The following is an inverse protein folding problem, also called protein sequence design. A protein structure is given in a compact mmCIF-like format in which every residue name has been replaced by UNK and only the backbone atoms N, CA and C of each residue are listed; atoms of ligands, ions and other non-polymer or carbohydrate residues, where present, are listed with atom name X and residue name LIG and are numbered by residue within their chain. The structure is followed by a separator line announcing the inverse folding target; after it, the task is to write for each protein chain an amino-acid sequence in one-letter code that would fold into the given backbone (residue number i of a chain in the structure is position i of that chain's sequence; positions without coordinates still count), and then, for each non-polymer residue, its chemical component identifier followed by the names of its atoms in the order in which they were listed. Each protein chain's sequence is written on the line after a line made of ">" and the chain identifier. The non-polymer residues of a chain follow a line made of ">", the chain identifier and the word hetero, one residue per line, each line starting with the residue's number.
data_IF_721627667830
#
_entry.id   IF_721627667830
#
_cell.length_a   1.000
_cell.length_b   1.000
_cell.length_c   1.000
_cell.angle_alpha   90.00
_cell.angle_beta   90.00
_cell.angle_gamma   90.00
#
_symmetry.space_group_name_H-M   'P 1'
#
loop_
_entity.id
_entity.type
_entity.pdbx_description
1 polymer ?
#
# COMPACT_ATOMS: atom_id res chain seq x y z
N UNK A 1 19.15 11.60 -7.94
CA UNK A 1 17.97 10.98 -7.62
C UNK A 1 17.36 12.56 -8.04
N UNK A 2 17.41 13.24 -6.78
CA UNK A 2 16.78 14.92 -6.80
C UNK A 2 16.65 15.66 -8.20
N UNK A 3 17.75 15.66 -8.56
CA UNK A 3 17.98 16.04 -10.20
C UNK A 3 17.73 15.49 -11.40
N UNK A 4 17.32 14.13 -11.00
CA UNK A 4 17.05 13.28 -12.67
C UNK A 4 15.34 13.53 -12.47
N UNK A 5 15.30 12.92 -13.83
CA UNK A 5 13.60 12.54 -14.48
C UNK A 5 13.24 12.24 -13.42
N UNK A 6 11.77 12.50 -13.16
CA UNK A 6 10.71 11.69 -12.28
C UNK A 6 10.83 9.84 -12.97
N UNK A 7 11.24 8.74 -12.24
CA UNK A 7 10.81 7.50 -12.43
C UNK A 7 10.65 6.86 -11.09
N UNK A 8 9.80 5.37 -11.43
CA UNK A 8 9.25 4.45 -11.20
C UNK A 8 10.64 3.87 -10.19
N UNK A 9 10.14 3.25 -9.19
CA UNK A 9 11.15 2.62 -8.86
C UNK A 9 10.27 1.21 -7.45
N UNK A 10 10.59 0.34 -7.79
CA UNK A 10 9.41 -1.13 -7.47
C UNK A 10 10.27 -1.88 -6.73
N UNK A 11 10.63 -2.76 -5.82
CA UNK A 11 10.88 -3.34 -4.95
C UNK A 11 10.06 -3.93 -3.62
N UNK A 12 10.64 -4.93 -2.63
CA UNK A 12 10.36 -5.02 -1.59
C UNK A 12 11.32 -5.33 -0.99
N UNK A 13 11.30 -6.10 0.49
CA UNK A 13 12.44 -6.31 1.46
C UNK A 13 13.39 -5.40 1.48
N UNK A 14 14.53 -6.23 0.99
CA UNK A 14 15.89 -5.13 0.84
C UNK A 14 16.01 -4.32 0.59
N UNK A 15 15.02 -4.03 -0.74
CA UNK A 15 14.85 -3.01 -1.57
C UNK A 15 14.37 -1.56 -0.62
N UNK A 16 13.77 -1.88 0.16
CA UNK A 16 13.63 -0.92 0.96
C UNK A 16 14.46 0.09 1.86
N UNK A 17 16.02 -0.23 1.64
CA UNK A 17 16.89 0.59 1.87
C UNK A 17 16.95 1.88 0.74
N UNK A 18 16.58 1.46 -0.90
CA UNK A 18 16.96 2.71 -1.42
C UNK A 18 15.31 3.60 -1.92
N UNK A 19 14.06 2.26 -1.58
CA UNK A 19 12.59 3.19 -1.89
C UNK A 19 12.51 3.88 -1.06
N UNK A 20 12.63 3.47 0.22
CA UNK A 20 12.33 4.18 1.77
C UNK A 20 13.09 5.37 1.78
N UNK A 21 14.36 5.56 1.31
CA UNK A 21 15.69 6.84 1.29
C UNK A 21 14.85 7.34 0.27
N UNK A 22 14.38 7.09 -0.52
CA UNK A 22 14.28 7.75 -1.89
C UNK A 22 12.91 8.57 -1.65
N UNK A 23 12.08 8.32 -0.79
CA UNK A 23 10.95 8.84 -0.52
C UNK A 23 11.38 9.68 0.53
N UNK A 24 11.56 9.14 1.89
CA UNK A 24 12.50 10.35 3.03
C UNK A 24 13.57 11.19 2.79
N UNK A 25 14.45 11.00 1.75
CA UNK A 25 15.56 11.76 1.63
C UNK A 25 15.41 12.73 0.23
N UNK A 26 14.57 12.21 -0.47
CA UNK A 26 14.70 12.97 -2.09
C UNK A 26 13.24 13.60 -2.03
N UNK A 27 12.14 13.22 -1.42
CA UNK A 27 10.77 13.50 -1.42
C UNK A 27 9.95 13.01 -2.72
N UNK A 28 10.41 12.10 -3.21
CA UNK A 28 9.94 11.04 -4.21
C UNK A 28 9.09 9.81 -4.03
N UNK A 29 7.97 9.85 -4.68
CA UNK A 29 7.68 8.28 -4.25
C UNK A 29 8.18 7.09 -4.74
N UNK A 30 7.95 6.25 -3.98
CA UNK A 30 8.12 5.04 -4.73
C UNK A 30 7.04 3.52 -4.41
N UNK A 31 7.25 2.88 -4.87
CA UNK A 31 6.45 1.80 -4.97
C UNK A 31 6.83 0.19 -4.01
N UNK A 32 6.48 0.08 -3.14
CA UNK A 32 6.90 -1.00 -2.28
C UNK A 32 5.67 -2.13 -2.66
N UNK A 33 6.40 -3.48 -3.53
CA UNK A 33 5.67 -4.23 -4.47
C UNK A 33 6.74 -5.35 -4.88
N UNK A 34 6.04 -6.15 -5.66
CA UNK A 34 7.38 -7.06 -6.35
C UNK A 34 8.11 -6.82 -7.31
N UNK A 35 8.78 -7.90 -7.25
CA UNK A 35 10.63 -7.63 -7.72
C UNK A 35 10.40 -8.04 -9.16
N UNK A 36 11.71 -7.53 -10.21
CA UNK A 36 10.98 -8.11 -11.41
C UNK A 36 11.16 -10.06 -11.62
N UNK A 37 11.56 -10.32 -10.77
CA UNK A 37 10.90 -12.25 -10.93
C UNK A 37 10.04 -12.63 -10.98
N UNK A 38 8.99 -11.42 -10.21
CA UNK A 38 7.66 -11.83 -9.88
C UNK A 38 6.78 -11.39 -11.30
N UNK A 39 7.15 -11.09 -12.00
CA UNK A 39 7.15 -10.12 -13.10
C UNK A 39 7.07 -11.66 -14.28
N UNK A 40 7.81 -12.82 -14.27
CA UNK A 40 7.65 -13.55 -14.79
C UNK A 40 6.89 -14.92 -14.65
N UNK A 41 6.13 -14.82 -13.86
CA UNK A 41 4.85 -15.41 -13.37
C UNK A 41 3.82 -15.90 -14.55
N UNK A 42 3.50 -16.76 -14.87
CA UNK A 42 2.37 -17.01 -16.01
C UNK A 42 1.33 -18.31 -15.24
N UNK A 43 0.10 -17.78 -15.89
CA UNK A 43 -0.24 -16.33 -16.03
C UNK A 43 -0.63 -15.38 -14.52
N UNK A 44 0.02 -14.43 -15.22
CA UNK A 44 -0.03 -12.96 -14.05
C UNK A 44 -1.34 -13.00 -12.90
N UNK A 45 -1.10 -13.15 -11.77
CA UNK A 45 -1.82 -12.75 -10.57
C UNK A 45 -2.38 -11.66 -10.65
N UNK A 46 -3.57 -11.77 -10.38
CA UNK A 46 -4.04 -10.03 -10.23
C UNK A 46 -2.75 -9.06 -9.87
N UNK A 47 -2.15 -9.16 -8.84
CA UNK A 47 -1.66 -8.63 -7.76
C UNK A 47 -0.11 -7.80 -8.67
N UNK A 48 0.27 -8.95 -9.73
CA UNK A 48 1.08 -8.43 -10.68
C UNK A 48 0.43 -7.23 -11.82
N UNK A 49 -0.39 -8.11 -12.07
CA UNK A 49 -1.35 -7.12 -13.08
C UNK A 49 -1.27 -5.77 -12.90
N UNK A 50 -1.89 -5.78 -11.46
CA UNK A 50 -2.08 -4.37 -10.59
C UNK A 50 -1.02 -3.57 -10.69
N UNK A 51 0.08 -4.10 -10.04
CA UNK A 51 1.24 -3.43 -9.60
C UNK A 51 1.85 -2.76 -11.18
N UNK A 52 1.75 -3.51 -12.55
CA UNK A 52 2.03 -3.38 -13.53
C UNK A 52 1.29 -1.79 -13.95
N UNK A 53 -0.36 -1.98 -13.43
CA UNK A 53 -1.03 -1.19 -14.36
C UNK A 53 -0.83 0.06 -13.41
N UNK A 54 -0.39 -0.07 -11.88
CA UNK A 54 0.22 1.16 -11.19
C UNK A 54 1.67 1.50 -11.91
N UNK A 55 2.28 1.42 -12.23
CA UNK A 55 3.40 1.54 -12.97
C UNK A 55 3.67 3.01 -14.30
N UNK A 56 2.41 2.09 -15.01
CA UNK A 56 2.41 2.44 -16.44
C UNK A 56 0.80 3.85 -16.01
N UNK A 57 0.48 4.05 -14.91
CA UNK A 57 -0.19 4.64 -14.73
C UNK A 57 -1.56 4.89 -15.39
N UNK A 58 -1.82 3.00 -15.59
CA UNK A 58 -3.44 2.68 -15.85
C UNK A 58 -4.55 3.22 -14.72
N UNK A 59 -3.42 2.61 -13.43
CA UNK A 59 -4.50 2.50 -12.09
C UNK A 59 -4.06 3.30 -11.30
N UNK A 60 -4.51 4.34 -10.45
CA UNK A 60 -4.50 5.34 -9.28
C UNK A 60 -4.48 4.93 -8.52
N UNK A 61 -5.93 3.40 -8.20
CA UNK A 61 -6.60 3.35 -6.81
C UNK A 61 -6.00 2.10 -6.55
N UNK A 62 -5.33 1.28 -5.53
CA UNK A 62 -4.91 -0.20 -5.14
C UNK A 62 -6.03 -0.40 -4.54
N UNK A 63 -6.63 -1.70 -4.30
CA UNK A 63 -7.22 -1.96 -3.60
C UNK A 63 -6.67 -3.28 -2.89
N UNK A 64 -7.02 -3.86 -1.81
CA UNK A 64 -6.33 -4.64 -0.96
C UNK A 64 -6.79 -6.41 -1.43
N UNK A 65 -6.02 -7.23 -1.05
CA UNK A 65 -6.72 -8.24 -1.53
C UNK A 65 -6.99 -9.32 -0.19
N UNK A 66 -8.40 -9.94 -0.69
CA UNK A 66 -8.64 -10.92 -0.08
C UNK A 66 -8.08 -12.23 0.85
N UNK A 67 -6.91 -12.70 0.09
CA UNK A 67 -6.43 -13.88 0.36
C UNK A 67 -5.05 -13.55 0.21
N UNK A 68 -4.08 -14.45 0.54
CA UNK A 68 -2.52 -14.83 0.77
C UNK A 68 -2.13 -16.07 0.38
N UNK A 69 -0.86 -15.84 -0.01
CA UNK A 69 0.06 -16.99 -0.49
C UNK A 69 0.71 -17.78 1.23
N UNK A 70 -0.19 -18.67 1.46
CA UNK A 70 0.98 -19.42 2.85
C UNK A 70 1.85 -20.55 2.48
N UNK A 71 1.55 -21.19 0.94
CA UNK A 71 2.57 -21.98 1.23
C UNK A 71 2.86 -21.94 -0.43
N UNK A 72 3.75 -21.64 -1.14
CA UNK A 72 4.58 -21.05 -2.27
C UNK A 72 4.73 -22.75 -3.42
N UNK A 73 3.73 -22.93 -4.62
CA UNK A 73 3.88 -24.24 -5.31
C UNK A 73 5.17 -23.83 -6.41
N UNK A 74 5.75 -22.81 -5.95
CA UNK A 74 7.17 -22.79 -7.49
C UNK A 74 8.43 -23.25 -6.98
N UNK A 75 9.20 -24.03 -7.70
CA UNK A 75 9.85 -25.02 -7.77
C UNK A 75 10.93 -24.81 -9.01
N UNK A 76 11.77 -25.45 -9.01
CA UNK A 76 12.90 -25.72 -10.25
C UNK A 76 12.09 -25.86 -11.52
N UNK A 77 11.19 -26.75 -11.25
CA UNK A 77 10.60 -27.64 -12.26
C UNK A 77 9.43 -26.36 -12.82
N UNK A 78 8.93 -25.65 -11.88
CA UNK A 78 7.45 -25.20 -12.05
C UNK A 78 7.88 -23.29 -11.57
N UNK A 79 8.95 -22.23 -12.05
CA UNK A 79 9.39 -21.58 -11.94
C UNK A 79 8.50 -20.23 -12.13
N UNK A 80 7.54 -20.75 -12.96
CA UNK A 80 6.35 -19.71 -13.16
C UNK A 80 5.29 -19.37 -12.81
N UNK A 81 4.75 -20.61 -12.15
CA UNK A 81 3.46 -20.74 -11.18
C UNK A 81 2.88 -19.46 -10.33
N UNK A 82 1.64 -19.00 -10.48
CA UNK A 82 0.93 -17.91 -10.05
C UNK A 82 0.92 -18.11 -8.33
N UNK A 83 1.04 -17.24 -7.87
CA UNK A 83 0.53 -17.47 -6.23
C UNK A 83 -0.48 -18.40 -5.71
N UNK A 84 0.09 -19.32 -5.10
CA UNK A 84 -1.20 -20.68 -4.62
C UNK A 84 -2.02 -19.77 -3.20
N UNK A 85 -2.82 -18.87 -3.43
CA UNK A 85 -3.75 -17.84 -2.52
C UNK A 85 -4.66 -17.95 -2.22
N UNK A 86 -4.45 -19.37 -0.99
CA UNK A 86 -5.57 -20.13 -0.45
C UNK A 86 -5.58 -19.50 0.81
N UNK A 87 -5.23 -18.84 1.65
CA UNK A 87 -5.68 -18.14 3.23
C UNK A 87 -6.54 -16.94 3.15
N UNK A 88 -7.63 -16.77 3.65
CA UNK A 88 -8.18 -15.55 4.12
C UNK A 88 -7.11 -14.71 4.88
N UNK A 89 -7.39 -13.18 4.54
CA UNK A 89 -6.36 -12.07 5.68
C UNK A 89 -7.65 -11.99 6.10
N UNK A 90 -7.11 -11.60 7.70
CA UNK A 90 -7.72 -11.34 8.74
C UNK A 90 -6.67 -10.18 9.38
N UNK A 91 -7.44 -8.83 9.65
CA UNK A 91 -7.02 -8.25 10.13
C UNK A 91 -7.55 -7.75 11.55
N UNK A 92 -6.70 -7.51 12.15
CA UNK A 92 -6.62 -7.64 13.58
C UNK A 92 -7.09 -6.75 14.39
N UNK A 93 -7.77 -5.53 14.80
CA UNK A 93 -7.36 -4.22 14.84
C UNK A 93 -7.20 -4.39 15.99
N UNK A 94 -6.02 -3.36 16.81
CA UNK A 94 -5.66 -3.08 18.07
C UNK A 94 -5.85 -1.44 18.41
N UNK A 95 -5.69 -1.33 19.94
CA UNK A 95 -5.54 0.20 20.28
C UNK A 95 -3.73 0.58 20.24
N UNK A 96 -3.76 1.08 20.80
CA UNK A 96 -1.99 1.68 20.80
C UNK A 96 -1.81 0.87 22.45
N UNK A 97 -2.39 0.54 23.33
CA UNK A 97 -2.32 0.06 24.54
C UNK A 97 -2.61 -1.87 24.39
N UNK A 98 -2.43 -1.93 23.33
CA UNK A 98 -2.62 -3.68 22.78
C UNK A 98 -3.63 -4.44 23.22
N UNK A 99 -4.98 -3.57 23.61
CA UNK A 99 -6.09 -3.87 23.33
C UNK A 99 -6.86 -4.23 22.26
N UNK A 100 -7.89 -5.47 21.78
CA UNK A 100 -8.03 -5.89 21.02
C UNK A 100 -9.29 -4.59 20.46
N UNK A 101 -9.29 -4.57 19.10
CA UNK A 101 -11.02 -3.55 19.18
C UNK A 101 -12.11 -4.65 18.58
N UNK A 102 -12.89 -5.07 19.02
CA UNK A 102 -13.65 -5.75 18.83
C UNK A 102 -14.31 -5.74 17.42
N UNK A 103 -14.02 -6.86 16.78
CA UNK A 103 -14.36 -6.97 15.18
C UNK A 103 -15.24 -7.12 15.38
N UNK A 104 -16.44 -6.46 14.26
CA UNK A 104 -17.51 -6.25 13.96
C UNK A 104 -18.10 -7.97 13.05
N UNK A 105 -19.21 -8.31 13.38
CA UNK A 105 -19.99 -9.68 12.89
C UNK A 105 -19.74 -9.53 11.31
N UNK A 106 -18.85 -11.13 10.92
CA UNK A 106 -18.45 -11.00 10.01
C UNK A 106 -19.82 -11.09 8.65
N UNK A 107 -21.02 -10.30 8.57
CA UNK A 107 -22.17 -10.17 7.90
C UNK A 107 -22.33 -9.07 6.74
N UNK A 108 -20.77 -8.30 6.90
CA UNK A 108 -20.91 -7.16 5.80
C UNK A 108 -20.26 -7.72 4.79
N UNK A 109 -21.34 -7.24 3.85
CA UNK A 109 -20.98 -7.29 2.07
C UNK A 109 -20.10 -6.12 1.67
N UNK A 110 -19.24 -6.71 0.96
CA UNK A 110 -17.93 -6.21 0.18
C UNK A 110 -18.04 -4.47 0.40
N UNK A 111 -16.56 -4.24 1.48
CA UNK A 111 -16.30 -2.86 0.62
C UNK A 111 -16.13 -2.49 -0.34
N UNK A 112 -16.07 -3.13 -1.28
CA UNK A 112 -15.33 -2.42 -2.48
C UNK A 112 -16.76 -1.66 -3.31
N UNK A 113 -17.97 -1.49 -2.78
CA UNK A 113 -19.05 -1.39 -3.66
C UNK A 113 -19.08 0.25 -2.74
N UNK A 114 -18.56 0.19 -1.30
CA UNK A 114 -18.43 1.62 -1.30
C UNK A 114 -17.51 2.62 -1.13
N UNK A 115 -16.13 2.03 -1.79
CA UNK A 115 -14.95 2.62 -1.59
C UNK A 115 -15.39 3.43 -3.22
N UNK A 116 -15.91 2.93 -3.90
CA UNK A 116 -15.71 2.76 -5.56
C UNK A 116 -16.82 4.36 -5.79
N UNK A 117 -17.97 4.17 -4.52
CA UNK A 117 -19.18 5.49 -4.68
C UNK A 117 -18.12 6.61 -4.22
N UNK A 118 -17.11 6.77 -3.27
CA UNK A 118 -16.63 7.60 -3.06
C UNK A 118 -15.28 8.40 -3.58
N UNK A 119 -14.75 6.96 -4.47
CA UNK A 119 -14.04 7.66 -5.40
C UNK A 119 -14.23 8.45 -6.34
N UNK A 120 -15.29 7.75 -7.24
CA UNK A 120 -16.10 8.56 -8.51
C UNK A 120 -16.65 9.93 -7.79
N UNK A 121 -16.49 10.33 -6.73
CA UNK A 121 -17.12 11.74 -6.35
C UNK A 121 -15.94 12.83 -6.05
N UNK A 122 -14.67 12.19 -6.59
CA UNK A 122 -13.26 13.12 -6.61
C UNK A 122 -12.81 13.59 -8.15
N UNK A 123 -13.26 12.85 -8.95
CA UNK A 123 -13.43 12.88 -10.48
C UNK A 123 -13.66 14.47 -10.41
N UNK A 124 -13.52 15.43 -10.69
CA UNK A 124 -14.02 16.47 -11.32
C UNK A 124 -14.48 17.59 -10.96
N UNK A 125 -13.53 18.38 -10.22
CA UNK A 125 -14.07 19.82 -9.22
C UNK A 125 -12.64 20.45 -9.46
N UNK A 126 -12.08 21.05 -10.35
CA UNK A 126 -11.21 21.85 -10.54
C UNK A 126 -11.50 22.92 -9.54
N UNK A 127 -10.42 23.41 -8.46
CA UNK A 127 -10.81 24.48 -7.84
C UNK A 127 -11.47 24.90 -6.40
N UNK A 128 -11.80 23.58 -6.16
CA UNK A 128 -11.72 23.53 -4.51
C UNK A 128 -10.99 22.42 -3.51
N UNK A 129 -10.34 23.84 -2.34
CA UNK A 129 -9.49 23.33 -1.25
C UNK A 129 -10.03 21.56 -0.97
N UNK A 130 -9.07 20.79 -0.65
CA UNK A 130 -9.30 19.74 0.13
C UNK A 130 -10.71 19.52 1.63
N UNK A 131 -10.32 20.63 1.90
CA UNK A 131 -11.53 20.40 3.67
C UNK A 131 -12.51 20.87 2.81
N UNK A 132 -12.85 21.37 1.60
CA UNK A 132 -14.29 21.70 1.28
C UNK A 132 -15.16 20.73 0.76
N UNK A 133 -14.68 19.50 0.62
CA UNK A 133 -14.97 18.64 -0.14
C UNK A 133 -15.47 17.23 0.63
N UNK A 134 -15.75 17.11 1.73
CA UNK A 134 -16.09 16.39 3.05
C UNK A 134 -16.84 17.06 3.52
N UNK A 135 -18.32 16.56 3.05
CA UNK A 135 -19.18 16.64 4.46
C UNK A 135 -18.84 16.04 5.39
N UNK A 136 -19.27 16.74 6.31
CA UNK A 136 -19.34 16.09 7.95
C UNK A 136 -20.00 14.64 7.89
N UNK A 137 -18.63 14.03 8.61
CA UNK A 137 -19.10 12.06 8.46
C UNK A 137 -20.17 12.25 9.33
N UNK A 138 -21.59 12.14 8.21
CA UNK A 138 -22.39 11.43 8.90
C UNK A 138 -22.64 10.10 8.66
N UNK A 139 -22.11 8.96 9.80
CA UNK A 139 -22.20 7.66 10.13
C UNK A 139 -21.50 7.03 9.50
N UNK A 140 -19.98 7.15 10.15
CA UNK A 140 -19.05 5.68 9.89
C UNK A 140 -20.06 4.47 10.44
N UNK A 141 -19.71 3.46 9.28
CA UNK A 141 -20.63 2.26 9.77
C UNK A 141 -19.15 1.81 10.49
N UNK A 142 -19.61 1.48 11.79
CA UNK A 142 -18.66 0.98 12.71
C UNK A 142 -17.45 0.04 12.56
N UNK A 143 -17.06 -0.45 11.28
CA UNK A 143 -16.34 -1.44 10.92
C UNK A 143 -15.60 -0.92 9.52
N UNK A 144 -14.82 0.39 9.25
CA UNK A 144 -14.82 1.11 8.29
C UNK A 144 -13.07 2.34 9.19
N UNK A 145 -11.74 1.36 8.96
CA UNK A 145 -10.45 2.49 9.46
C UNK A 145 -10.61 3.35 8.16
N UNK A 146 -10.99 4.34 8.54
CA UNK A 146 -10.13 5.64 7.24
C UNK A 146 -8.98 6.01 7.57
N UNK A 147 -8.38 6.51 7.02
CA UNK A 147 -7.18 7.13 7.68
C UNK A 147 -6.43 8.02 6.08
N UNK A 148 -6.06 9.46 6.47
CA UNK A 148 -5.51 9.54 5.20
C UNK A 148 -4.09 10.36 5.46
N UNK A 149 -3.05 10.65 4.36
CA UNK A 149 -1.70 11.15 4.52
C UNK A 149 -1.11 10.52 3.62
N UNK A 150 0.37 10.70 3.80
CA UNK A 150 1.31 10.07 2.70
C UNK A 150 1.76 8.83 3.74
N UNK A 151 1.91 7.62 2.91
CA UNK A 151 2.14 6.56 3.53
C UNK A 151 4.10 6.35 3.36
N UNK A 152 4.64 6.37 4.49
CA UNK A 152 5.73 5.65 4.03
C UNK A 152 6.08 4.53 4.90
N UNK A 153 6.86 3.64 4.44
CA UNK A 153 6.93 2.20 5.02
C UNK A 153 7.57 1.12 4.23
N UNK A 154 7.97 -0.05 4.55
CA UNK A 154 8.95 -1.26 4.34
C UNK A 154 8.86 -2.58 4.68
N UNK A 155 10.27 -2.76 4.38
CA UNK A 155 10.64 -4.27 5.59
C UNK A 155 10.81 -3.69 7.36
N UNK A 156 10.48 -3.98 7.80
CA UNK A 156 10.58 -3.50 9.39
C UNK A 156 11.80 -4.35 9.56
N UNK A 157 12.52 -5.27 9.12
CA UNK A 157 13.64 -5.77 9.67
C UNK A 157 14.89 -4.26 9.23
N UNK A 158 14.74 -4.04 7.54
CA UNK A 158 15.24 -2.70 7.10
C UNK A 158 15.42 -1.51 7.75
N UNK A 159 14.29 -1.06 8.33
CA UNK A 159 13.75 -0.13 8.77
C UNK A 159 14.50 0.00 10.21
N UNK A 160 14.48 -0.98 11.10
CA UNK A 160 15.15 -0.95 12.52
C UNK A 160 16.52 -0.65 12.30
N UNK A 161 17.31 -1.25 11.06
CA UNK A 161 18.73 -1.01 10.87
C UNK A 161 19.11 0.44 10.53
N UNK A 162 17.69 1.47 9.94
CA UNK A 162 18.30 2.50 9.22
C UNK A 162 17.84 3.81 11.15
N UNK A 163 16.89 3.16 11.97
CA UNK A 163 16.43 4.10 13.35
C UNK A 163 17.46 4.60 13.96
N UNK A 164 17.99 5.76 13.84
CA UNK A 164 18.90 6.66 14.81
C UNK A 164 20.02 6.61 13.79
N UNK A 165 19.95 6.35 12.59
CA UNK A 165 21.15 6.23 11.95
C UNK A 165 21.01 7.81 11.43
N UNK A 166 22.27 8.41 10.43
CA UNK A 166 22.51 9.62 9.72
C UNK A 166 21.07 9.60 8.18
N UNK A 167 20.75 8.58 8.16
CA UNK A 167 19.88 8.21 6.76
C UNK A 167 18.38 8.31 7.85
N UNK A 168 18.20 7.90 8.85
CA UNK A 168 17.12 8.46 9.75
C UNK A 168 16.75 9.83 9.47
N UNK A 169 15.50 10.03 8.33
CA UNK A 169 15.24 11.41 8.16
C UNK A 169 13.36 11.29 8.41
N UNK A 170 12.89 10.18 9.18
CA UNK A 170 11.59 9.87 9.23
C UNK A 170 10.94 11.40 10.20
N UNK A 171 11.90 12.10 11.37
CA UNK A 171 11.08 12.91 11.51
C UNK A 171 10.80 14.33 11.00
N UNK A 172 12.34 14.44 10.36
CA UNK A 172 12.00 15.88 8.94
C UNK A 172 10.80 15.67 8.30
N UNK A 173 10.92 14.32 7.98
CA UNK A 173 9.61 13.91 6.70
C UNK A 173 8.25 13.85 7.31
N UNK A 174 7.90 13.64 8.95
CA UNK A 174 6.99 13.80 9.42
C UNK A 174 6.36 15.40 9.83
N UNK A 175 7.59 16.03 10.33
CA UNK A 175 7.67 17.70 10.23
C UNK A 175 7.04 17.99 8.63
N UNK A 176 7.39 17.75 8.17
CA UNK A 176 7.19 18.51 6.52
C UNK A 176 5.35 18.38 6.36
N UNK A 177 4.88 17.44 6.76
CA UNK A 177 3.88 16.72 5.76
C UNK A 177 2.55 16.62 7.48
N UNK A 178 2.73 17.20 8.35
CA UNK A 178 1.69 16.96 9.48
C UNK A 178 0.64 18.39 9.09
#
# INVERSE_FOLDING_TARGET
>A
IRQAQPKWYLGYSDNTNFTFLQTTLCDTASLYGPCVASFGMEPWHPAIRDSFDVLTGKKLVQNGYDKWEKESLKDEEHPLVPYNVTEPRVLHCVRADGTALQQPDSSVKNADDEIAGFCENRGTAAGKKPAEACGSPKEIKENIVYMEGRLIGGCLDILANLVGTTYDKVPEFVDKYQ
#
